data_IF_570813334187
#
_entry.id   IF_570813334187
#
_cell.length_a   1.000
_cell.length_b   1.000
_cell.length_c   1.000
_cell.angle_alpha   90.00
_cell.angle_beta   90.00
_cell.angle_gamma   90.00
#
_symmetry.space_group_name_H-M   'P 1'
#
loop_
_entity.id
_entity.type
_entity.pdbx_description
1 polymer ?
#
# COMPACT_ATOMS: atom_id res chain seq x y z
N UNK A 1 -9.63 26.23 -8.95
CA UNK A 1 -8.33 26.97 -9.46
C UNK A 1 -7.25 25.27 -10.43
N UNK A 2 -7.16 25.39 -11.51
CA UNK A 2 -6.25 24.58 -12.17
C UNK A 2 -5.03 24.03 -11.93
N UNK A 3 -4.34 25.34 -10.98
CA UNK A 3 -3.32 25.18 -10.96
C UNK A 3 -2.75 25.62 -9.50
N UNK A 4 -3.67 25.25 -8.52
CA UNK A 4 -3.63 24.79 -7.32
C UNK A 4 -2.59 24.25 -6.95
N UNK A 5 -2.26 23.07 -7.57
CA UNK A 5 -1.59 22.08 -6.74
C UNK A 5 0.04 22.34 -7.05
N UNK A 6 -0.14 23.49 -7.88
CA UNK A 6 1.25 23.69 -8.72
C UNK A 6 2.15 24.69 -7.94
N UNK A 7 0.97 25.55 -7.07
CA UNK A 7 1.36 26.41 -6.00
C UNK A 7 1.41 26.30 -4.77
N UNK A 8 0.79 25.47 -4.37
CA UNK A 8 0.76 24.38 -2.88
C UNK A 8 1.31 22.99 -3.32
N UNK A 9 1.86 21.94 -3.70
CA UNK A 9 1.48 20.64 -3.89
C UNK A 9 1.17 19.92 -2.60
N UNK A 10 1.61 20.36 -0.79
CA UNK A 10 1.11 19.60 -0.08
C UNK A 10 -0.21 19.89 -0.05
N UNK A 11 -1.19 20.45 -0.68
CA UNK A 11 -2.88 20.31 -0.62
C UNK A 11 -3.51 18.84 -1.31
N UNK A 12 -2.38 18.75 -2.25
CA UNK A 12 -2.81 17.22 -2.30
C UNK A 12 -2.91 15.98 -1.48
N UNK A 13 -1.84 16.32 -0.37
CA UNK A 13 -2.06 15.25 0.73
C UNK A 13 -3.57 15.48 1.62
N UNK A 14 -3.86 17.00 1.73
CA UNK A 14 -4.94 17.44 1.90
C UNK A 14 -6.28 16.94 1.68
N UNK A 15 -6.22 16.69 0.21
CA UNK A 15 -7.10 16.12 -0.67
C UNK A 15 -7.66 15.06 0.27
N UNK A 16 -6.57 14.09 -0.03
CA UNK A 16 -6.59 12.78 0.36
C UNK A 16 -7.20 12.50 1.78
N UNK A 17 -6.75 13.21 2.91
CA UNK A 17 -6.76 13.03 4.04
C UNK A 17 -8.46 13.72 4.54
N UNK A 18 -9.04 14.79 3.78
CA UNK A 18 -9.51 15.22 4.10
C UNK A 18 -11.04 14.16 3.58
N UNK A 19 -10.97 13.64 2.51
CA UNK A 19 -11.51 12.51 1.89
C UNK A 19 -11.60 11.32 2.70
N UNK A 20 -11.04 10.67 3.32
CA UNK A 20 -10.50 9.75 4.27
C UNK A 20 -11.22 10.26 5.63
N UNK A 21 -11.01 11.28 5.82
CA UNK A 21 -11.61 11.75 7.18
C UNK A 21 -13.14 11.58 6.94
N UNK A 22 -13.73 12.48 6.31
CA UNK A 22 -15.05 12.13 6.03
C UNK A 22 -15.99 11.07 5.13
N UNK A 23 -15.08 9.97 5.07
CA UNK A 23 -15.50 8.88 4.11
C UNK A 23 -16.13 9.42 2.59
N UNK A 24 -15.06 10.51 1.95
CA UNK A 24 -15.70 11.30 0.76
C UNK A 24 -15.51 10.06 -0.47
N UNK A 25 -16.00 10.41 -1.73
CA UNK A 25 -15.50 9.33 -2.85
C UNK A 25 -14.87 11.24 -3.59
N UNK A 26 -13.69 11.09 -4.53
CA UNK A 26 -13.13 12.10 -5.33
C UNK A 26 -14.30 12.32 -6.76
N UNK A 27 -14.41 13.31 -6.84
CA UNK A 27 -15.77 13.34 -7.69
C UNK A 27 -14.61 13.71 -9.18
N UNK A 28 -15.43 13.21 -10.37
CA UNK A 28 -14.65 13.10 -11.86
C UNK A 28 -13.44 14.05 -11.99
N UNK A 29 -14.16 15.67 -12.05
CA UNK A 29 -13.79 17.05 -12.03
C UNK A 29 -12.38 16.91 -11.26
N UNK A 30 -12.64 16.70 -9.90
CA UNK A 30 -11.16 16.83 -8.83
C UNK A 30 -10.38 16.09 -9.86
N UNK A 31 -10.40 14.40 -9.42
CA UNK A 31 -9.28 13.11 -10.59
C UNK A 31 -8.84 13.94 -11.71
N UNK A 32 -9.48 14.51 -12.18
CA UNK A 32 -9.43 15.05 -13.87
C UNK A 32 -8.32 16.66 -13.42
N UNK A 33 -8.20 16.62 -12.44
CA UNK A 33 -7.13 18.31 -11.90
C UNK A 33 -6.27 17.52 -11.30
N UNK A 34 -6.45 16.56 -10.28
CA UNK A 34 -5.35 16.17 -10.19
C UNK A 34 -4.46 15.59 -10.75
N UNK A 35 -4.94 14.87 -11.82
CA UNK A 35 -4.09 14.02 -13.37
C UNK A 35 -3.36 15.06 -14.03
N UNK A 36 -4.28 16.40 -14.11
CA UNK A 36 -3.46 17.12 -14.73
C UNK A 36 -1.83 18.04 -14.48
N UNK A 37 -1.94 18.15 -12.85
CA UNK A 37 -1.05 18.92 -12.42
C UNK A 37 -0.67 17.72 -11.82
N UNK A 38 -0.66 16.08 -11.94
CA UNK A 38 0.57 15.02 -11.81
C UNK A 38 2.02 15.63 -12.42
N UNK A 39 2.16 15.94 -13.78
CA UNK A 39 4.10 16.18 -14.27
C UNK A 39 4.27 17.27 -13.90
N UNK A 40 3.85 18.21 -13.07
CA UNK A 40 3.97 19.36 -12.16
C UNK A 40 4.69 19.01 -10.97
N UNK A 41 4.17 18.05 -10.87
CA UNK A 41 4.42 17.62 -8.91
C UNK A 41 5.40 16.16 -9.18
N UNK A 42 5.50 15.45 -10.67
CA UNK A 42 6.88 14.18 -10.76
C UNK A 42 8.18 14.96 -10.45
N UNK A 43 8.42 16.15 -9.91
CA UNK A 43 10.03 16.48 -9.88
C UNK A 43 10.17 17.55 -8.80
N UNK A 44 8.90 17.30 -8.00
CA UNK A 44 8.71 17.86 -6.56
C UNK A 44 9.13 17.04 -5.70
N UNK A 45 10.52 17.84 -4.58
CA UNK A 45 11.15 16.61 -3.51
C UNK A 45 10.26 16.93 -2.30
N UNK A 46 9.46 15.43 -2.04
CA UNK A 46 8.74 15.50 -0.84
C UNK A 46 9.51 15.00 0.30
N UNK A 47 9.55 15.89 1.34
CA UNK A 47 10.05 15.89 2.61
C UNK A 47 10.19 14.40 2.97
N UNK A 48 10.94 13.37 3.47
CA UNK A 48 10.49 12.29 4.00
C UNK A 48 9.76 12.37 5.11
N UNK A 49 9.77 13.00 6.02
CA UNK A 49 8.89 13.39 7.09
C UNK A 49 7.50 13.28 6.82
N UNK A 50 6.97 14.32 6.11
CA UNK A 50 5.70 14.62 5.52
C UNK A 50 5.03 13.36 4.70
N UNK A 51 6.11 13.16 3.85
CA UNK A 51 5.51 11.50 3.33
C UNK A 51 5.16 10.46 4.18
N UNK A 52 6.27 10.27 4.91
CA UNK A 52 5.89 8.95 6.23
C UNK A 52 4.40 9.26 6.79
N UNK A 53 4.65 10.87 7.36
CA UNK A 53 3.29 11.13 8.19
C UNK A 53 2.24 11.31 7.39
N UNK A 54 2.42 11.77 5.92
CA UNK A 54 0.92 11.43 5.10
C UNK A 54 0.31 10.18 4.93
N UNK A 55 1.67 8.99 4.77
CA UNK A 55 1.08 7.63 4.27
C UNK A 55 0.49 6.89 5.31
N UNK A 56 1.20 7.12 6.47
CA UNK A 56 1.42 6.35 7.64
C UNK A 56 -0.48 6.99 8.37
N UNK A 57 -0.56 7.91 8.33
CA UNK A 57 -1.89 8.69 8.89
C UNK A 57 -3.12 7.78 7.87
N UNK A 58 -2.90 7.96 6.47
CA UNK A 58 -3.91 7.40 5.87
C UNK A 58 -3.67 5.53 6.16
N UNK A 59 -2.70 4.75 6.48
CA UNK A 59 -2.91 3.43 6.64
C UNK A 59 -3.57 3.10 7.77
N UNK A 60 -2.89 4.24 8.99
CA UNK A 60 -3.87 3.90 10.52
C UNK A 60 -5.33 4.29 10.35
N UNK A 61 -6.26 4.85 9.36
CA UNK A 61 -7.17 4.74 8.98
C UNK A 61 -8.04 3.27 8.83
N UNK A 62 -9.22 3.40 9.45
CA UNK A 62 -9.92 2.53 9.19
C UNK A 62 -10.03 1.76 7.50
N UNK A 63 -10.42 3.03 6.57
CA UNK A 63 -10.85 2.65 5.66
C UNK A 63 -9.68 3.31 4.15
N UNK A 64 -8.59 2.54 4.75
CA UNK A 64 -7.48 2.68 4.16
C UNK A 64 -7.48 2.19 2.46
N UNK A 65 -7.83 0.85 2.51
CA UNK A 65 -8.31 0.47 1.07
C UNK A 65 -8.89 1.52 0.36
N UNK A 66 -10.07 2.06 0.73
CA UNK A 66 -10.99 3.30 -0.14
C UNK A 66 -9.62 4.28 -0.69
N UNK A 67 -9.24 5.13 0.10
CA UNK A 67 -8.11 6.39 -0.10
C UNK A 67 -7.12 5.97 -1.07
N UNK A 68 -6.65 4.81 -0.70
CA UNK A 68 -5.33 4.16 -1.30
C UNK A 68 -5.67 3.57 -3.02
N UNK A 69 -6.74 3.04 -3.39
CA UNK A 69 -8.05 2.91 -4.42
C UNK A 69 -7.69 4.14 -5.41
N UNK A 70 -8.33 4.87 -4.63
CA UNK A 70 -8.49 6.21 -5.13
C UNK A 70 -7.20 7.53 -5.56
N UNK A 71 -6.05 7.06 -4.72
CA UNK A 71 -4.53 7.59 -5.01
C UNK A 71 -4.38 6.79 -6.25
N UNK A 72 -4.27 5.54 -6.17
CA UNK A 72 -4.54 4.84 -7.77
C UNK A 72 -4.90 5.04 -8.92
N UNK A 73 -6.29 5.15 -8.47
CA UNK A 73 -6.84 5.60 -9.80
C UNK A 73 -6.17 7.14 -10.42
N UNK A 74 -5.75 7.88 -10.07
CA UNK A 74 -5.35 9.10 -10.44
C UNK A 74 -3.75 9.26 -10.27
N UNK A 75 -2.81 7.62 -10.30
CA UNK A 75 -1.72 7.77 -10.32
C UNK A 75 -1.13 8.64 -9.28
N UNK A 76 -1.67 8.98 -8.32
CA UNK A 76 -0.59 9.55 -6.97
C UNK A 76 0.21 8.56 -6.19
N UNK A 77 -0.53 7.43 -6.33
CA UNK A 77 0.23 6.68 -5.52
C UNK A 77 1.57 5.78 -6.51
N UNK A 78 1.41 5.79 -7.60
CA UNK A 78 3.07 5.62 -8.12
C UNK A 78 3.42 7.09 -8.06
N UNK A 79 3.27 7.99 -7.95
CA UNK A 79 4.31 9.29 -7.75
C UNK A 79 4.99 9.45 -6.70
N UNK A 80 4.06 8.96 -5.41
CA UNK A 80 4.42 8.71 -4.33
C UNK A 80 5.54 7.10 -4.13
N UNK A 81 5.09 6.41 -3.95
CA UNK A 81 5.70 5.20 -4.22
C UNK A 81 5.87 4.63 -5.85
N UNK A 82 7.21 4.87 -6.51
CA UNK A 82 7.38 4.23 -7.67
C UNK A 82 7.34 3.07 -7.95
N UNK A 83 8.31 2.63 -7.36
CA UNK A 83 7.98 0.99 -7.18
C UNK A 83 6.71 0.26 -6.96
N UNK A 84 5.89 0.81 -6.23
CA UNK A 84 4.50 0.07 -6.34
C UNK A 84 3.73 0.57 -7.58
N UNK A 85 4.19 2.16 -8.66
CA UNK A 85 3.62 2.29 -9.56
C UNK A 85 4.26 1.23 -10.77
N UNK A 86 5.00 0.73 -10.75
CA UNK A 86 5.51 -0.38 -11.75
C UNK A 86 4.52 -1.37 -11.64
N UNK A 87 3.96 -1.54 -10.70
CA UNK A 87 3.32 -2.70 -10.48
C UNK A 87 1.66 -2.59 -11.80
N UNK A 88 1.78 -1.13 -11.68
CA UNK A 88 0.52 -1.24 -12.78
C UNK A 88 0.20 -1.55 -13.92
N UNK A 89 -0.94 -2.45 -14.42
CA UNK A 89 -1.50 -2.88 -14.93
C UNK A 89 -0.41 -4.57 -15.21
N UNK A 90 0.58 -4.93 -14.42
CA UNK A 90 1.22 -6.18 -14.35
C UNK A 90 0.61 -7.61 -13.88
N UNK A 91 0.34 -8.53 -14.90
CA UNK A 91 -0.02 -9.86 -15.15
C UNK A 91 0.45 -10.52 -14.91
N UNK A 92 0.69 -11.46 -13.68
CA UNK A 92 1.68 -12.49 -13.08
C UNK A 92 0.61 -13.64 -13.55
N UNK A 93 1.68 -14.36 -14.49
CA UNK A 93 1.36 -15.90 -15.46
C UNK A 93 0.98 -16.89 -13.93
N UNK A 94 1.04 -16.81 -13.04
CA UNK A 94 0.42 -17.63 -11.89
C UNK A 94 -0.97 -17.93 -12.46
N UNK A 95 -1.30 -19.58 -12.37
CA UNK A 95 -2.65 -19.81 -12.91
C UNK A 95 -4.41 -19.40 -11.86
N UNK A 96 -3.67 -18.97 -10.42
CA UNK A 96 -4.75 -18.47 -9.34
C UNK A 96 -4.43 -16.86 -9.35
N UNK A 97 -4.09 -16.17 -10.01
CA UNK A 97 -4.42 -14.53 -10.04
C UNK A 97 -5.63 -14.39 -10.75
N UNK A 98 -6.75 -13.71 -10.19
CA UNK A 98 -7.47 -13.11 -10.85
C UNK A 98 -7.18 -11.11 -11.62
N UNK A 99 -6.25 -10.87 -10.61
CA UNK A 99 -5.84 -9.60 -10.56
C UNK A 99 -4.42 -9.34 -10.88
N UNK A 100 -4.43 -8.09 -11.50
CA UNK A 100 -2.74 -7.09 -11.58
C UNK A 100 -2.39 -7.41 -10.50
N UNK A 101 -1.26 -7.31 -10.26
CA UNK A 101 -0.38 -7.26 -9.01
C UNK A 101 -0.63 -5.93 -8.10
N UNK A 102 -1.03 -4.72 -8.56
CA UNK A 102 -1.16 -3.29 -7.55
C UNK A 102 -2.75 -3.61 -7.46
N UNK A 103 -4.06 -4.40 -8.01
CA UNK A 103 -5.02 -4.97 -7.52
C UNK A 103 -4.95 -5.36 -6.21
N UNK A 104 -4.19 -6.73 -6.58
CA UNK A 104 -4.00 -7.92 -5.53
C UNK A 104 -3.59 -6.94 -4.31
N UNK A 105 -2.44 -6.38 -4.29
CA UNK A 105 -1.99 -5.45 -2.90
C UNK A 105 -2.95 -4.76 -2.33
N UNK A 106 -3.72 -3.68 -2.74
CA UNK A 106 -4.59 -3.09 -2.66
C UNK A 106 -5.58 -3.66 -2.00
N UNK A 107 -6.00 -5.32 -2.80
CA UNK A 107 -7.04 -6.17 -1.97
C UNK A 107 -6.84 -6.81 -0.88
N UNK A 108 -5.33 -6.70 -0.76
CA UNK A 108 -5.09 -7.37 0.73
C UNK A 108 -5.11 -6.54 1.59
N UNK A 109 -5.42 -5.01 1.71
CA UNK A 109 -5.16 -4.03 2.39
C UNK A 109 -7.15 -4.34 2.74
N UNK A 110 -7.70 -4.21 1.76
CA UNK A 110 -9.51 -4.14 2.16
C UNK A 110 -9.80 -5.66 2.73
N UNK A 111 -9.26 -7.32 2.44
CA UNK A 111 -9.52 -8.02 3.29
C UNK A 111 -8.58 -8.03 4.61
N UNK A 112 -7.81 -7.34 4.68
CA UNK A 112 -7.74 -6.89 6.40
C UNK A 112 -8.50 -6.08 7.06
N UNK A 113 -9.13 -5.01 6.57
CA UNK A 113 -9.37 -4.38 7.19
C UNK A 113 -10.96 -4.81 7.56
N UNK A 114 -11.55 -5.87 6.55
CA UNK A 114 -12.92 -6.68 6.63
C UNK A 114 -12.61 -7.39 7.63
N UNK A 115 -11.83 -8.23 7.89
CA UNK A 115 -10.89 -9.20 9.67
C UNK A 115 -11.44 -8.63 10.78
N UNK A 116 -11.67 -6.87 11.02
CA UNK A 116 -12.28 -6.31 11.78
C UNK A 116 -13.76 -6.59 11.98
N UNK A 117 -14.13 -6.42 10.79
CA UNK A 117 -15.76 -6.91 10.74
C UNK A 117 -16.44 -7.87 10.81
N UNK A 118 -15.77 -8.95 10.78
CA UNK A 118 -16.15 -9.95 10.73
C UNK A 118 -16.66 -10.96 11.43
N UNK A 119 -18.14 -11.54 11.85
CA UNK A 119 -18.69 -12.00 13.17
C UNK A 119 -18.38 -13.84 12.86
N UNK A 120 -17.70 -13.94 11.75
CA UNK A 120 -17.39 -15.36 11.52
C UNK A 120 -16.96 -16.14 12.34
N UNK A 121 -16.87 -17.21 12.96
CA UNK A 121 -16.24 -18.27 14.41
C UNK A 121 -14.48 -18.43 13.62
N UNK A 122 -14.73 -18.68 12.07
CA UNK A 122 -13.04 -19.10 11.76
C UNK A 122 -12.34 -17.79 11.74
N UNK A 123 -12.76 -16.60 11.48
CA UNK A 123 -12.43 -15.47 11.52
C UNK A 123 -11.94 -14.68 12.45
N UNK A 124 -12.91 -15.43 13.53
CA UNK A 124 -12.75 -14.68 15.26
C UNK A 124 -11.43 -14.06 15.97
N UNK A 125 -10.49 -15.65 15.36
CA UNK A 125 -8.86 -15.56 15.90
C UNK A 125 -7.81 -14.83 15.04
N UNK A 126 -8.30 -14.21 13.67
CA UNK A 126 -7.61 -14.16 12.92
C UNK A 126 -7.51 -12.04 13.58
N UNK A 127 -9.16 -11.90 13.62
CA UNK A 127 -9.56 -10.36 14.29
C UNK A 127 -8.89 -9.95 15.49
N UNK A 128 -8.89 -11.05 16.32
CA UNK A 128 -8.63 -10.90 17.64
C UNK A 128 -6.57 -10.48 17.47
N UNK A 129 -6.10 -11.16 16.60
CA UNK A 129 -4.51 -11.31 16.41
C UNK A 129 -4.20 -10.03 15.66
N UNK A 130 -5.32 -9.52 14.62
CA UNK A 130 -5.48 -8.20 14.52
C UNK A 130 -5.15 -6.80 15.03
N UNK A 131 -6.49 -7.34 16.15
CA UNK A 131 -6.52 -6.31 16.77
C UNK A 131 -5.16 -5.70 18.09
N UNK A 132 -4.63 -6.75 18.09
CA UNK A 132 -3.47 -6.58 19.13
C UNK A 132 -2.25 -6.26 18.33
N UNK A 133 -2.08 -5.85 17.07
CA UNK A 133 -0.96 -5.25 16.31
C UNK A 133 -0.75 -4.17 16.68
N UNK A 134 0.23 -3.47 17.50
CA UNK A 134 0.22 -2.03 17.96
C UNK A 134 0.77 -1.16 17.01
N UNK A 135 0.81 -1.60 15.83
CA UNK A 135 1.58 -0.75 14.67
C UNK A 135 1.00 -1.99 13.26
N UNK A 136 -0.02 -1.57 13.43
CA UNK A 136 -1.27 -1.84 12.14
C UNK A 136 -0.56 -1.44 10.36
N UNK A 137 -0.08 -0.24 10.67
CA UNK A 137 0.14 0.92 9.56
C UNK A 137 1.49 0.13 9.22
N UNK A 138 2.43 -0.55 9.63
CA UNK A 138 3.59 -1.27 8.61
C UNK A 138 3.31 -2.80 8.56
N UNK A 139 2.05 -3.17 9.05
CA UNK A 139 1.46 -4.72 8.31
C UNK A 139 0.85 -3.79 6.95
N UNK A 140 -0.19 -3.13 7.21
CA UNK A 140 -0.68 -2.23 6.00
C UNK A 140 0.06 -1.95 4.85
N UNK A 141 1.20 -1.08 5.44
CA UNK A 141 2.31 -0.91 4.37
C UNK A 141 3.01 -2.19 4.06
N UNK A 142 3.15 -3.28 4.44
CA UNK A 142 3.51 -4.24 4.11
C UNK A 142 2.68 -5.10 2.85
N UNK A 143 1.38 -5.03 3.21
CA UNK A 143 0.99 -5.84 1.99
C UNK A 143 0.49 -4.74 0.68
N UNK A 144 0.96 -3.59 0.99
CA UNK A 144 0.99 -2.42 0.15
C UNK A 144 2.09 -3.17 -1.39
N UNK A 145 2.96 -3.83 -0.46
CA UNK A 145 4.69 -3.61 -0.54
C UNK A 145 5.12 -5.34 -1.37
N UNK A 146 4.12 -6.22 -0.74
CA UNK A 146 5.20 -7.30 -0.88
C UNK A 146 4.87 -7.76 -2.27
N UNK A 147 4.39 -7.76 -2.97
CA UNK A 147 4.30 -8.39 -4.48
C UNK A 147 4.66 -7.32 -5.75
N UNK A 148 5.80 -6.02 -5.10
CA UNK A 148 5.91 -4.66 -5.89
C UNK A 148 7.58 -5.65 -6.65
N UNK A 149 8.32 -6.85 -6.52
CA UNK A 149 9.15 -7.25 -7.15
C UNK A 149 8.87 -8.14 -8.33
N UNK A 150 7.34 -8.55 -8.37
CA UNK A 150 6.70 -9.34 -9.42
C UNK A 150 6.66 -7.96 -10.81
N UNK A 151 7.10 -7.03 -11.30
CA UNK A 151 6.96 -6.08 -11.69
C UNK A 151 8.10 -6.38 -12.62
N UNK A 152 9.07 -7.00 -12.43
CA UNK A 152 10.50 -7.10 -12.92
C UNK A 152 10.98 -8.74 -13.09
N UNK A 153 9.89 -9.74 -12.27
CA UNK A 153 9.60 -11.43 -13.71
C UNK A 153 10.66 -11.92 -13.05
N UNK A 154 11.63 -12.14 -12.23
CA UNK A 154 12.82 -12.97 -11.73
C UNK A 154 12.42 -12.89 -10.53
N UNK A 155 13.33 -13.30 -9.24
CA UNK A 155 13.09 -13.48 -7.77
C UNK A 155 12.65 -12.61 -7.44
N UNK A 156 11.10 -12.53 -7.09
CA UNK A 156 10.44 -11.18 -6.79
C UNK A 156 10.53 -10.43 -5.32
N UNK A 157 11.18 -11.72 -4.33
CA UNK A 157 10.89 -12.13 -3.20
C UNK A 157 12.54 -10.46 -2.77
N UNK A 158 13.57 -10.65 -4.01
CA UNK A 158 14.82 -10.36 -3.91
C UNK A 158 14.53 -8.87 -4.05
N UNK A 159 13.96 -8.81 -5.62
CA UNK A 159 13.39 -7.58 -6.05
C UNK A 159 12.98 -6.69 -5.43
N UNK A 160 11.78 -7.27 -4.48
CA UNK A 160 10.86 -6.71 -3.67
C UNK A 160 11.64 -6.04 -2.61
N UNK A 161 12.73 -6.58 -1.87
CA UNK A 161 13.82 -5.96 -0.74
C UNK A 161 14.26 -5.07 -1.01
N UNK A 162 15.24 -5.18 -2.38
CA UNK A 162 15.45 -4.12 -3.05
C UNK A 162 14.58 -2.72 -3.22
N UNK A 163 14.05 -2.94 -4.01
CA UNK A 163 12.83 -2.15 -4.24
C UNK A 163 12.34 -1.20 -2.58
N UNK A 164 12.18 -2.45 -1.55
CA UNK A 164 11.79 -1.95 0.12
C UNK A 164 13.23 -0.74 0.61
N UNK A 165 14.56 -1.19 0.13
CA UNK A 165 15.48 -0.06 0.57
C UNK A 165 15.25 1.37 0.26
N UNK A 166 15.16 1.19 -0.93
CA UNK A 166 14.65 2.72 -1.75
C UNK A 166 13.18 3.37 -1.07
N UNK A 167 12.32 2.73 -0.70
CA UNK A 167 11.04 2.99 -0.13
C UNK A 167 11.41 3.77 1.61
N UNK A 168 11.97 2.62 2.29
CA UNK A 168 12.96 2.74 3.68
C UNK A 168 13.43 4.59 4.08
N UNK A 169 14.22 4.46 2.78
CA UNK A 169 15.06 5.88 2.53
C UNK A 169 14.28 6.80 2.19
N UNK A 170 13.42 6.89 1.61
CA UNK A 170 12.42 7.88 0.82
C UNK A 170 11.48 8.41 1.77
N UNK A 171 11.25 7.46 2.86
CA UNK A 171 10.05 7.71 3.98
C UNK A 171 10.65 7.61 5.09
N UNK A 172 12.23 7.66 5.53
CA UNK A 172 13.05 7.69 6.65
C UNK A 172 12.49 7.04 8.07
N UNK A 173 12.56 5.30 7.47
CA UNK A 173 11.78 4.94 7.99
C UNK A 173 13.00 4.45 9.21
N UNK A 174 12.51 4.50 10.63
CA UNK A 174 13.15 3.95 11.65
C UNK A 174 13.91 2.40 11.39
N UNK A 175 14.96 2.45 12.19
CA UNK A 175 15.32 1.07 12.27
C UNK A 175 14.40 -0.35 12.40
N UNK A 176 13.84 0.23 13.82
CA UNK A 176 12.75 -0.94 13.69
C UNK A 176 11.88 -1.02 13.09
N UNK A 177 11.17 -0.20 12.19
CA UNK A 177 10.19 -0.03 11.35
C UNK A 177 10.85 -0.92 10.13
N UNK A 178 11.71 -0.58 9.33
CA UNK A 178 12.50 -1.08 8.53
C UNK A 178 12.50 -2.48 8.95
N UNK A 179 13.25 -3.14 9.86
CA UNK A 179 13.83 -4.78 10.22
C UNK A 179 12.01 -5.34 10.13
N UNK A 180 11.12 -4.94 10.67
CA UNK A 180 9.29 -5.20 10.55
C UNK A 180 9.38 -5.36 9.09
N UNK A 181 9.47 -4.14 8.57
CA UNK A 181 8.41 -4.48 7.24
C UNK A 181 9.79 -5.01 6.17
N UNK A 182 10.66 -5.39 6.20
CA UNK A 182 11.65 -6.50 5.79
C UNK A 182 11.65 -7.74 6.02
N UNK A 183 11.38 -8.21 7.19
CA UNK A 183 10.55 -9.34 7.87
C UNK A 183 9.30 -9.79 7.23
N UNK A 184 8.21 -9.38 7.13
CA UNK A 184 7.07 -8.93 6.64
C UNK A 184 6.81 -9.67 5.31
N UNK A 185 7.71 -8.29 4.73
CA UNK A 185 8.35 -8.92 2.63
C UNK A 185 8.90 -10.57 2.22
N UNK A 186 10.01 -10.56 3.33
CA UNK A 186 10.82 -11.51 2.65
C UNK A 186 10.10 -13.02 3.26
N UNK A 187 9.11 -13.16 4.27
CA UNK A 187 8.52 -14.22 5.07
C UNK A 187 7.14 -14.07 4.40
N UNK A 188 6.29 -13.47 3.18
CA UNK A 188 5.06 -13.32 3.16
C UNK A 188 4.32 -14.73 2.46
N UNK A 189 5.54 -15.61 1.88
CA UNK A 189 4.92 -16.87 1.39
C UNK A 189 5.47 -18.52 2.18
N UNK A 190 5.58 -17.54 3.16
CA UNK A 190 6.52 -18.85 4.00
C UNK A 190 5.56 -19.65 4.58
N UNK A 191 4.18 -19.00 5.12
CA UNK A 191 2.79 -19.77 5.83
C UNK A 191 2.44 -20.68 4.67
N UNK A 192 2.27 -20.45 3.44
CA UNK A 192 1.62 -21.06 2.07
C UNK A 192 2.54 -22.11 1.79
N UNK A 193 3.91 -21.90 1.78
CA UNK A 193 4.70 -22.84 1.51
C UNK A 193 4.95 -24.14 2.78
N UNK A 194 4.97 -23.54 3.65
CA UNK A 194 4.58 -24.70 5.10
C UNK A 194 3.81 -25.68 4.75
N UNK A 195 2.18 -24.90 4.77
CA UNK A 195 1.05 -25.78 5.00
C UNK A 195 0.96 -26.63 3.83
N UNK A 196 1.54 -26.27 2.72
CA UNK A 196 1.87 -27.37 1.11
C UNK A 196 2.59 -28.70 1.47
N UNK A 197 3.57 -28.71 2.02
CA UNK A 197 4.72 -29.15 2.20
C UNK A 197 4.86 -30.18 3.90
N UNK A 198 4.21 -29.20 4.36
CA UNK A 198 4.56 -30.38 5.84
C UNK A 198 2.75 -30.81 6.14
N UNK A 199 2.93 -31.78 6.70
CA UNK A 199 1.87 -32.54 7.34
C UNK A 199 1.63 -31.87 8.92
N UNK A 200 0.87 -31.13 8.73
CA UNK A 200 0.67 -30.45 10.27
C UNK A 200 -0.23 -31.25 11.53
N UNK A 201 -0.50 -32.08 11.41
CA UNK A 201 -1.43 -33.33 12.13
C UNK A 201 -0.10 -33.79 12.79
N UNK A 202 1.47 -34.02 12.95
CA UNK A 202 2.32 -34.62 13.05
C UNK A 202 3.31 -33.52 13.98
#
# INVERSE_FOLDING_TARGET
NETVFAEDPYLLFDVFRYAQQHNLKLSENLKRIIRKNLPLLKDFKWESKDLKEFLFSLLNAKNSFKIFQAMHEVDVLGLLLPEFGKCKFQIHNDYFHMYTVDVHCLQSIEKLENLHFNSEKELAEFSSVYQSISRPEILKLSLLLHDTGKAEGTDHIETGLLYLDNIIKRLGLEKREAKTLKFLMKHHVFMNHTAQRRDLSN
#
